data_IF_323091806744
#
_entry.id   IF_323091806744
#
_cell.length_a   1.000
_cell.length_b   1.000
_cell.length_c   1.000
_cell.angle_alpha   90.00
_cell.angle_beta   90.00
_cell.angle_gamma   90.00
#
_symmetry.space_group_name_H-M   'P 1'
#
loop_
_entity.id
_entity.type
_entity.pdbx_description
1 polymer ?
#
# COMPACT_ATOMS: atom_id res chain seq x y z
N UNK A 1 -54.41 33.68 11.94
CA UNK A 1 -54.25 34.57 13.91
C UNK A 1 -53.34 34.54 14.24
N UNK A 2 -52.52 34.25 15.89
CA UNK A 2 -51.90 33.87 16.80
C UNK A 2 -50.42 33.27 16.52
N UNK A 3 -49.37 33.59 16.06
CA UNK A 3 -48.13 33.21 17.22
C UNK A 3 -48.56 32.71 18.47
N UNK A 4 -47.90 31.91 19.44
CA UNK A 4 -47.31 31.70 20.75
C UNK A 4 -45.98 30.72 20.52
N UNK A 5 -45.14 31.08 21.43
CA UNK A 5 -44.01 30.26 22.21
C UNK A 5 -43.53 30.94 23.56
N UNK A 6 -43.11 30.48 24.74
CA UNK A 6 -42.81 29.20 25.37
C UNK A 6 -43.22 29.14 26.43
N UNK A 7 -42.88 28.39 27.51
CA UNK A 7 -42.14 28.48 28.87
C UNK A 7 -43.04 27.59 29.82
N UNK A 8 -42.50 26.52 30.22
CA UNK A 8 -41.89 26.14 31.44
C UNK A 8 -42.08 26.59 32.92
N UNK A 9 -43.15 25.76 33.56
CA UNK A 9 -42.70 25.12 34.75
C UNK A 9 -43.01 24.22 35.83
N UNK A 10 -42.03 23.45 36.14
CA UNK A 10 -42.23 22.77 38.13
C UNK A 10 -43.50 22.72 38.69
N UNK A 11 -43.41 21.15 38.75
CA UNK A 11 -43.40 20.99 40.69
C UNK A 11 -44.56 20.95 41.92
N UNK A 12 -44.76 19.56 42.22
CA UNK A 12 -45.34 19.28 43.97
C UNK A 12 -45.30 17.57 43.21
N UNK A 13 -45.10 17.07 44.71
CA UNK A 13 -44.68 17.16 45.70
C UNK A 13 -45.54 16.87 47.08
N UNK A 14 -45.46 15.74 47.48
CA UNK A 14 -45.90 15.82 48.83
C UNK A 14 -45.52 14.25 49.83
N UNK A 15 -44.85 14.62 50.79
CA UNK A 15 -44.82 13.48 52.13
C UNK A 15 -45.43 13.11 52.88
N UNK A 16 -45.34 12.27 54.26
CA UNK A 16 -44.20 11.74 54.54
C UNK A 16 -44.62 10.25 54.62
N UNK A 17 -43.90 9.20 56.07
CA UNK A 17 -43.53 9.46 57.43
C UNK A 17 -43.50 8.19 57.31
N UNK A 18 -42.45 8.18 58.90
CA UNK A 18 -40.97 7.90 59.37
C UNK A 18 -40.37 7.08 60.27
N UNK A 19 -39.68 6.73 60.69
CA UNK A 19 -39.09 6.41 61.92
C UNK A 19 -37.51 7.18 62.01
N UNK A 20 -37.24 7.94 62.59
CA UNK A 20 -36.23 8.23 64.21
C UNK A 20 -34.79 7.98 64.32
N UNK A 21 -34.25 8.88 63.84
CA UNK A 21 -33.09 9.82 64.89
C UNK A 21 -32.54 11.17 64.38
N UNK A 22 -32.14 11.83 65.62
CA UNK A 22 -31.87 13.24 65.62
C UNK A 22 -30.95 12.70 67.31
N UNK A 23 -30.44 14.42 67.27
CA UNK A 23 -29.92 15.62 66.61
C UNK A 23 -28.72 16.48 66.32
N UNK A 24 -28.98 17.55 65.51
CA UNK A 24 -28.09 18.76 65.88
C UNK A 24 -27.18 18.82 66.58
N UNK A 25 -26.15 20.14 66.35
CA UNK A 25 -25.87 21.13 64.82
C UNK A 25 -24.70 22.16 65.56
N UNK A 26 -24.80 23.04 64.63
CA UNK A 26 -23.86 24.50 65.15
C UNK A 26 -22.56 24.10 64.30
N UNK A 27 -22.11 25.00 63.80
CA UNK A 27 -20.76 25.68 62.91
C UNK A 27 -20.25 27.00 63.22
N UNK A 28 -18.91 27.23 63.31
CA UNK A 28 -18.38 28.20 62.86
C UNK A 28 -16.82 28.33 62.63
N UNK A 29 -15.91 28.41 62.71
CA UNK A 29 -14.48 29.55 62.23
C UNK A 29 -14.49 29.79 63.32
N UNK A 30 -12.76 29.95 63.56
CA UNK A 30 -11.67 30.20 62.75
C UNK A 30 -9.86 29.44 62.99
N UNK A 31 -9.61 29.31 61.70
CA UNK A 31 -7.67 29.10 61.90
C UNK A 31 -6.67 29.66 62.80
N UNK A 32 -5.86 28.57 62.91
CA UNK A 32 -4.57 28.62 63.20
C UNK A 32 -3.58 28.01 62.24
N UNK A 33 -2.40 28.15 62.35
CA UNK A 33 -1.34 27.78 60.76
C UNK A 33 -0.39 26.72 61.42
N UNK A 34 -0.28 26.19 60.44
CA UNK A 34 0.75 24.31 60.92
C UNK A 34 1.10 23.98 59.41
N UNK A 35 2.24 23.99 59.39
CA UNK A 35 3.02 23.24 58.16
C UNK A 35 2.91 21.97 57.71
N UNK A 36 3.03 21.78 56.42
CA UNK A 36 3.22 20.63 56.05
C UNK A 36 3.68 20.49 54.20
N UNK A 37 4.56 20.36 53.80
CA UNK A 37 5.90 20.81 52.46
C UNK A 37 5.53 19.42 51.60
N UNK A 38 5.26 20.13 50.22
CA UNK A 38 5.67 19.48 48.97
C UNK A 38 5.27 18.07 48.88
N UNK A 39 4.31 17.56 48.16
CA UNK A 39 4.16 16.26 47.35
C UNK A 39 4.05 16.41 45.81
N UNK A 40 4.30 17.75 44.90
CA UNK A 40 4.06 17.92 43.89
C UNK A 40 5.16 17.31 42.80
N UNK A 41 6.20 17.37 43.83
CA UNK A 41 7.42 17.16 42.84
C UNK A 41 7.71 15.57 42.50
N UNK A 42 7.41 14.63 43.50
CA UNK A 42 7.36 13.36 42.54
C UNK A 42 6.63 12.95 41.47
N UNK A 43 5.57 13.76 41.17
CA UNK A 43 4.83 13.02 40.51
C UNK A 43 5.04 13.60 39.14
N UNK A 44 5.75 14.89 39.12
CA UNK A 44 6.62 15.33 37.71
C UNK A 44 7.72 14.22 37.69
N UNK A 45 8.49 13.93 38.41
CA UNK A 45 9.73 12.68 38.31
C UNK A 45 9.11 11.32 37.90
N UNK A 46 8.29 11.31 38.24
CA UNK A 46 7.75 10.01 37.85
C UNK A 46 6.77 10.17 36.17
N UNK A 47 6.38 10.94 35.93
CA UNK A 47 5.61 10.92 34.82
C UNK A 47 6.88 11.55 33.66
N UNK A 48 8.28 12.22 33.72
CA UNK A 48 9.02 12.30 33.14
C UNK A 48 9.99 10.76 32.97
N UNK A 49 10.32 10.04 34.08
CA UNK A 49 11.13 8.81 34.01
C UNK A 49 10.08 7.81 33.18
N UNK A 50 8.54 8.02 32.96
CA UNK A 50 8.05 7.13 31.97
C UNK A 50 7.84 7.41 30.57
N UNK A 51 7.85 8.87 30.04
CA UNK A 51 8.35 9.40 28.79
C UNK A 51 9.62 9.15 28.58
N UNK A 52 10.70 9.48 29.32
CA UNK A 52 12.16 8.67 29.10
C UNK A 52 11.86 7.47 28.82
N UNK A 53 11.52 6.38 29.09
CA UNK A 53 11.47 5.07 29.29
C UNK A 53 10.71 4.62 27.93
N UNK A 54 9.43 5.12 27.58
CA UNK A 54 9.13 5.42 25.97
C UNK A 54 10.43 6.12 25.14
N UNK A 55 10.77 7.18 25.21
CA UNK A 55 11.19 8.02 24.20
C UNK A 55 12.71 6.73 24.09
N UNK A 56 13.06 6.26 25.14
CA UNK A 56 14.58 5.10 25.54
C UNK A 56 14.45 4.03 24.72
N UNK A 57 13.01 3.16 24.39
CA UNK A 57 12.90 2.22 23.87
C UNK A 57 13.72 2.09 22.58
N UNK A 58 14.55 1.01 22.87
CA UNK A 58 15.32 0.54 21.38
C UNK A 58 14.22 -0.15 20.55
N UNK A 59 14.56 0.25 18.89
CA UNK A 59 13.87 -0.14 18.18
C UNK A 59 14.15 -1.70 17.98
N UNK A 60 13.30 -2.54 18.48
CA UNK A 60 13.44 -3.91 18.89
C UNK A 60 14.12 -5.17 17.65
N UNK A 61 14.85 -5.72 18.21
CA UNK A 61 15.78 -6.73 17.36
C UNK A 61 14.68 -7.49 16.75
N UNK A 62 15.05 -7.65 15.52
CA UNK A 62 14.48 -8.17 14.22
C UNK A 62 14.54 -9.82 14.64
N UNK A 63 13.06 -9.98 14.74
CA UNK A 63 12.98 -11.60 15.17
C UNK A 63 14.09 -12.58 14.73
N UNK A 64 13.90 -13.35 14.69
CA UNK A 64 14.97 -15.22 14.24
C UNK A 64 14.07 -15.16 13.10
N UNK A 65 12.88 -14.93 12.96
CA UNK A 65 12.06 -15.75 11.90
C UNK A 65 11.75 -14.89 10.72
N UNK A 66 12.39 -13.70 10.96
CA UNK A 66 12.13 -11.78 9.95
C UNK A 66 13.55 -12.07 9.25
N UNK A 67 14.44 -12.71 10.19
CA UNK A 67 15.63 -12.83 9.83
C UNK A 67 15.84 -13.45 8.55
N UNK A 68 15.48 -15.12 8.88
CA UNK A 68 14.99 -15.90 7.88
C UNK A 68 14.08 -15.53 6.51
N UNK A 69 13.25 -14.94 6.88
CA UNK A 69 12.52 -14.33 5.53
C UNK A 69 13.32 -13.37 4.74
N UNK A 70 14.64 -12.54 5.05
CA UNK A 70 15.20 -12.01 4.43
C UNK A 70 16.37 -12.88 3.74
N UNK A 71 16.59 -13.92 4.50
CA UNK A 71 17.95 -14.54 4.08
C UNK A 71 17.09 -15.40 2.67
N UNK A 72 15.52 -15.74 2.54
CA UNK A 72 15.10 -16.50 1.75
C UNK A 72 15.19 -15.88 0.64
N UNK A 73 14.58 -14.11 0.72
CA UNK A 73 14.50 -13.36 -0.30
C UNK A 73 15.66 -12.95 -0.89
N UNK A 74 16.94 -12.62 -0.31
CA UNK A 74 18.03 -12.50 -0.42
C UNK A 74 18.81 -13.64 -1.62
N UNK A 75 18.45 -14.74 -0.87
CA UNK A 75 18.68 -15.97 -2.02
C UNK A 75 18.31 -16.13 -2.96
N UNK A 76 16.56 -16.32 -3.24
CA UNK A 76 16.16 -16.15 -4.71
C UNK A 76 16.37 -15.10 -5.16
N UNK A 77 16.23 -13.77 -5.02
CA UNK A 77 16.77 -12.58 -5.86
C UNK A 77 18.21 -12.98 -6.27
N UNK A 78 18.81 -13.26 -5.95
CA UNK A 78 20.30 -13.67 -6.34
C UNK A 78 20.20 -14.22 -7.40
N UNK A 79 19.18 -15.57 -7.44
CA UNK A 79 19.28 -16.73 -8.20
C UNK A 79 18.39 -16.02 -9.52
N UNK A 80 17.00 -15.09 -9.24
CA UNK A 80 16.65 -14.35 -10.53
C UNK A 80 17.78 -13.31 -10.97
N UNK A 81 18.40 -12.85 -10.25
CA UNK A 81 19.42 -12.19 -11.14
C UNK A 81 20.67 -13.06 -11.72
N UNK A 82 20.79 -13.99 -11.52
CA UNK A 82 21.82 -14.80 -12.44
C UNK A 82 20.93 -15.31 -13.31
N UNK A 83 19.49 -15.50 -13.84
CA UNK A 83 19.14 -15.98 -14.87
C UNK A 83 19.14 -14.36 -16.08
N UNK A 84 18.51 -13.27 -15.66
CA UNK A 84 18.69 -11.84 -16.09
C UNK A 84 20.49 -11.24 -16.27
N UNK A 85 21.01 -11.34 -17.04
CA UNK A 85 22.45 -10.97 -16.71
C UNK A 85 22.73 -9.57 -17.44
N UNK A 86 21.89 -9.10 -18.30
CA UNK A 86 21.76 -8.04 -19.25
C UNK A 86 21.09 -6.53 -18.63
N UNK A 87 20.59 -7.29 -17.47
CA UNK A 87 19.62 -6.11 -16.58
C UNK A 87 20.67 -5.26 -15.75
N UNK A 88 20.27 -4.27 -15.56
CA UNK A 88 20.83 -2.91 -14.88
C UNK A 88 21.07 -3.13 -13.65
N UNK A 89 21.83 -2.27 -13.08
CA UNK A 89 22.65 -2.77 -11.20
C UNK A 89 20.99 -2.36 -10.61
N UNK A 90 20.77 -0.86 -11.11
CA UNK A 90 19.72 -0.21 -10.55
C UNK A 90 18.11 -0.73 -10.61
N UNK A 91 18.17 -2.01 -10.92
CA UNK A 91 17.15 -2.77 -11.33
C UNK A 91 17.07 -3.88 -10.07
N UNK A 92 18.19 -4.13 -9.97
CA UNK A 92 18.49 -5.11 -8.72
C UNK A 92 18.59 -4.29 -7.72
N UNK A 93 19.16 -3.37 -7.27
CA UNK A 93 19.68 -2.87 -6.34
C UNK A 93 18.09 -1.67 -5.83
N UNK A 94 17.71 -1.42 -6.70
CA UNK A 94 16.08 -0.72 -6.32
C UNK A 94 15.06 -1.55 -5.82
N UNK A 95 14.61 -2.57 -6.55
CA UNK A 95 13.60 -4.05 -6.27
C UNK A 95 14.21 -4.50 -4.80
N UNK A 96 15.39 -4.96 -4.62
CA UNK A 96 15.71 -5.50 -3.26
C UNK A 96 15.42 -4.63 -2.42
N UNK A 97 15.69 -3.12 -2.43
CA UNK A 97 15.49 -2.74 -1.02
C UNK A 97 14.30 -1.80 -1.02
N UNK A 98 13.51 -1.81 -2.16
CA UNK A 98 11.93 -1.47 -1.95
C UNK A 98 11.67 -2.61 -0.91
N UNK A 99 11.51 -3.99 -1.65
CA UNK A 99 10.99 -5.22 -1.09
C UNK A 99 11.48 -5.85 0.29
N UNK A 100 12.88 -5.70 0.34
CA UNK A 100 13.34 -6.00 1.65
C UNK A 100 13.06 -4.98 2.80
N UNK A 101 12.99 -3.90 2.34
CA UNK A 101 12.58 -3.03 3.75
C UNK A 101 10.78 -3.19 4.20
N UNK A 102 10.21 -3.47 3.30
CA UNK A 102 8.48 -4.34 3.35
C UNK A 102 8.77 -5.26 4.14
N UNK A 103 9.31 -6.46 3.80
CA UNK A 103 9.59 -7.54 4.38
C UNK A 103 9.95 -7.51 5.63
N UNK A 104 11.05 -6.00 6.80
CA UNK A 104 11.02 -6.27 7.76
C UNK A 104 10.33 -5.05 8.06
N UNK A 105 9.49 -4.46 7.88
CA UNK A 105 8.24 -3.40 8.05
C UNK A 105 7.27 -4.62 9.17
N UNK A 106 7.50 -4.90 10.39
CA UNK A 106 6.20 -5.47 10.94
C UNK A 106 4.69 -5.30 10.76
N UNK A 107 4.53 -3.94 10.23
CA UNK A 107 3.22 -3.30 9.93
C UNK A 107 3.12 -2.31 8.82
N UNK A 108 3.38 -2.92 7.72
CA UNK A 108 3.47 -1.97 6.69
C UNK A 108 2.37 -0.77 6.78
N UNK A 109 2.33 0.36 6.55
CA UNK A 109 1.11 1.38 6.30
C UNK A 109 0.69 1.43 4.34
N UNK A 110 1.52 1.09 3.90
CA UNK A 110 0.88 1.08 2.37
C UNK A 110 2.33 -0.25 1.69
N UNK A 111 1.19 -0.59 0.51
CA UNK A 111 1.71 -1.66 -0.47
C UNK A 111 3.06 -1.83 -1.24
N UNK A 112 3.77 -2.39 -1.46
CA UNK A 112 5.10 -2.28 -2.21
C UNK A 112 3.96 -2.03 -3.91
N UNK A 113 3.89 -0.88 -4.68
CA UNK A 113 4.03 -1.19 -6.23
C UNK A 113 5.14 -0.87 -7.01
N UNK A 114 5.32 -1.82 -8.12
CA UNK A 114 6.50 -1.79 -9.08
C UNK A 114 5.86 -1.88 -10.85
N UNK A 115 6.46 -1.00 -11.40
CA UNK A 115 5.86 -0.94 -12.73
C UNK A 115 7.44 -1.32 -13.49
N UNK A 116 7.98 -2.82 -13.65
CA UNK A 116 8.37 -2.99 -15.20
C UNK A 116 7.89 -2.77 -16.42
N UNK A 117 8.97 -2.06 -16.72
CA UNK A 117 8.65 -1.74 -18.28
C UNK A 117 9.77 -1.92 -19.29
N UNK A 118 9.36 -2.30 -20.74
CA UNK A 118 10.18 -3.20 -21.84
C UNK A 118 9.91 -2.15 -23.32
N UNK A 119 10.62 -2.21 -24.27
CA UNK A 119 10.09 -2.26 -25.39
C UNK A 119 9.73 -3.70 -25.74
N UNK A 120 9.48 -4.25 -27.37
CA UNK A 120 8.55 -4.88 -28.00
C UNK A 120 9.36 -6.56 -28.17
N UNK A 121 11.03 -6.03 -28.25
CA UNK A 121 11.97 -7.78 -27.96
C UNK A 121 11.85 -8.12 -27.12
N UNK A 122 12.28 -6.98 -25.92
CA UNK A 122 12.03 -7.87 -24.45
C UNK A 122 10.50 -8.29 -23.81
N UNK A 123 9.50 -8.55 -24.99
CA UNK A 123 8.50 -9.01 -23.99
C UNK A 123 8.01 -10.19 -23.20
N UNK A 124 9.53 -11.26 -23.70
CA UNK A 124 8.87 -12.38 -23.02
C UNK A 124 9.88 -12.26 -21.69
N UNK A 125 11.37 -11.52 -21.99
CA UNK A 125 11.91 -11.57 -20.81
C UNK A 125 11.04 -10.26 -19.83
N UNK A 126 10.40 -9.64 -19.79
CA UNK A 126 9.56 -8.70 -19.13
C UNK A 126 8.97 -9.28 -18.42
N UNK A 127 8.00 -10.50 -19.04
CA UNK A 127 6.81 -11.17 -18.56
C UNK A 127 7.91 -11.94 -17.30
N UNK A 128 8.36 -13.06 -17.99
CA UNK A 128 9.80 -14.13 -17.06
C UNK A 128 10.05 -13.33 -15.80
N UNK A 129 10.78 -12.10 -15.64
CA UNK A 129 11.73 -11.13 -14.54
C UNK A 129 10.18 -10.54 -13.99
N UNK A 130 9.18 -9.99 -14.55
CA UNK A 130 7.92 -9.94 -13.31
C UNK A 130 7.76 -11.52 -12.64
N UNK A 131 7.44 -12.62 -13.24
CA UNK A 131 7.21 -13.61 -12.35
C UNK A 131 8.44 -13.92 -11.42
N UNK A 132 9.61 -13.78 -11.77
CA UNK A 132 10.98 -14.17 -11.53
C UNK A 132 10.96 -13.35 -9.83
N UNK A 133 10.72 -11.85 -9.87
CA UNK A 133 10.68 -11.13 -8.79
C UNK A 133 9.60 -11.49 -7.72
N UNK A 134 8.30 -11.81 -8.52
CA UNK A 134 7.11 -12.37 -7.40
C UNK A 134 7.44 -13.44 -6.48
N UNK A 135 8.62 -14.51 -7.62
CA UNK A 135 8.62 -16.18 -7.36
C UNK A 135 9.50 -15.66 -5.45
N UNK A 136 10.43 -14.92 -6.02
CA UNK A 136 11.68 -14.15 -4.99
C UNK A 136 10.86 -14.06 -3.56
N UNK A 137 10.04 -12.58 -3.95
CA UNK A 137 9.29 -12.41 -2.86
C UNK A 137 8.09 -13.37 -1.80
N UNK A 138 7.09 -13.81 -2.67
CA UNK A 138 6.53 -14.96 -2.21
C UNK A 138 7.10 -16.24 -1.92
N UNK A 139 8.44 -16.55 -2.24
CA UNK A 139 9.20 -17.72 -1.83
C UNK A 139 9.45 -17.29 -0.09
N UNK A 140 9.76 -16.14 0.64
CA UNK A 140 10.34 -15.54 0.98
C UNK A 140 8.99 -15.39 2.60
N UNK A 141 7.81 -15.69 2.08
CA UNK A 141 6.22 -15.74 2.83
C UNK A 141 5.67 -16.95 2.97
N UNK A 142 6.27 -17.86 1.93
CA UNK A 142 5.43 -19.31 2.08
C UNK A 142 4.44 -19.07 0.99
N UNK A 143 4.01 -17.76 0.24
CA UNK A 143 3.13 -17.60 -0.48
C UNK A 143 2.83 -18.03 -1.86
N UNK A 144 1.66 -18.25 -2.55
CA UNK A 144 1.62 -18.72 -3.60
C UNK A 144 1.04 -16.77 -4.52
N UNK A 145 0.95 -16.21 -5.83
CA UNK A 145 0.85 -15.67 -6.62
C UNK A 145 -0.01 -15.75 -7.56
N UNK A 146 -1.02 -14.33 -7.24
CA UNK A 146 -2.04 -14.06 -8.38
C UNK A 146 -1.48 -13.18 -9.88
N UNK A 147 -1.78 -14.11 -10.79
CA UNK A 147 -1.70 -13.57 -12.02
C UNK A 147 -2.57 -12.82 -12.80
N UNK A 148 -2.77 -11.66 -13.08
CA UNK A 148 -4.07 -11.11 -14.20
C UNK A 148 -3.17 -10.49 -15.32
N UNK A 149 -3.97 -10.64 -16.88
CA UNK A 149 -3.45 -10.23 -18.07
C UNK A 149 -4.32 -9.13 -18.41
N UNK A 150 -3.61 -8.19 -18.77
CA UNK A 150 -4.68 -7.30 -19.17
C UNK A 150 -4.57 -7.54 -20.85
N UNK A 151 -3.84 -7.96 -21.53
CA UNK A 151 -4.61 -8.51 -23.28
C UNK A 151 -5.19 -9.51 -23.25
N UNK A 152 -5.69 -10.38 -22.23
CA UNK A 152 -7.08 -11.27 -21.49
C UNK A 152 -8.05 -10.58 -21.30
N UNK A 153 -7.79 -9.01 -21.26
CA UNK A 153 -9.29 -8.22 -20.71
C UNK A 153 -9.68 -6.53 -21.95
N UNK A 154 -8.65 -7.03 -22.86
CA UNK A 154 -8.93 -5.71 -23.30
C UNK A 154 -9.70 -5.91 -24.74
N UNK A 155 -10.61 -5.01 -24.68
CA UNK A 155 -12.21 -4.59 -25.65
C UNK A 155 -12.94 -5.65 -24.99
N UNK A 156 -12.84 -5.72 -23.40
CA UNK A 156 -14.04 -6.10 -22.35
C UNK A 156 -14.89 -4.95 -22.13
N UNK A 157 -15.69 -5.28 -21.54
CA UNK A 157 -16.39 -4.56 -20.81
C UNK A 157 -15.54 -3.58 -19.34
N UNK A 158 -15.60 -2.21 -19.31
CA UNK A 158 -14.69 -1.90 -18.26
C UNK A 158 -14.84 -2.13 -16.79
N UNK A 159 -16.72 -1.97 -16.88
CA UNK A 159 -17.13 -2.44 -15.23
C UNK A 159 -17.14 -4.02 -14.75
N UNK A 160 -17.37 -4.68 -15.89
CA UNK A 160 -17.25 -6.34 -15.60
C UNK A 160 -15.66 -6.88 -15.14
N UNK A 161 -14.61 -6.11 -16.10
CA UNK A 161 -12.91 -6.01 -15.68
C UNK A 161 -12.82 -5.51 -14.80
N UNK A 162 -13.34 -4.31 -14.30
CA UNK A 162 -13.11 -3.56 -12.58
C UNK A 162 -13.63 -4.88 -11.78
N UNK A 163 -15.16 -5.04 -11.66
CA UNK A 163 -15.15 -5.90 -10.77
C UNK A 163 -14.36 -7.69 -10.54
N UNK A 164 -13.85 -8.18 -11.63
CA UNK A 164 -13.33 -9.13 -12.14
C UNK A 164 -11.91 -8.89 -11.03
N UNK A 165 -11.71 -8.14 -11.74
CA UNK A 165 -10.36 -7.73 -11.02
C UNK A 165 -10.11 -7.52 -9.76
N UNK A 166 -11.12 -6.66 -9.13
CA UNK A 166 -11.69 -6.17 -7.53
C UNK A 166 -11.62 -7.35 -6.74
N UNK A 167 -12.67 -8.44 -7.35
CA UNK A 167 -12.91 -10.07 -6.98
C UNK A 167 -11.78 -11.21 -6.54
N UNK A 168 -11.39 -11.13 -7.63
CA UNK A 168 -9.41 -11.36 -7.90
C UNK A 168 -8.62 -11.31 -6.59
N UNK A 169 -8.70 -9.68 -6.32
CA UNK A 169 -7.23 -9.02 -5.53
C UNK A 169 -7.78 -9.52 -3.93
N UNK A 170 -9.04 -9.33 -4.06
CA UNK A 170 -10.07 -9.80 -2.20
C UNK A 170 -9.60 -11.13 -2.26
N UNK A 171 -10.30 -11.83 -2.95
CA UNK A 171 -10.12 -13.56 -3.02
C UNK A 171 -7.91 -13.88 -2.70
N UNK A 172 -7.61 -13.13 -3.16
CA UNK A 172 -6.02 -13.08 -3.17
C UNK A 172 -5.82 -13.12 -1.69
N UNK A 173 -5.57 -11.67 -1.33
CA UNK A 173 -4.83 -10.91 -0.34
C UNK A 173 -5.72 -11.07 0.97
N UNK A 174 -7.33 -11.90 1.19
CA UNK A 174 -7.45 -12.37 2.11
C UNK A 174 -7.21 -13.73 2.45
N UNK A 175 -6.70 -14.40 1.65
CA UNK A 175 -6.02 -15.69 1.10
C UNK A 175 -4.67 -16.06 1.32
N UNK A 176 -4.20 -16.72 0.80
CA UNK A 176 -2.53 -17.06 0.52
C UNK A 176 -1.78 -16.25 -0.58
N UNK A 177 -2.29 -15.66 -0.75
CA UNK A 177 -1.72 -14.90 -2.55
C UNK A 177 -1.25 -12.76 -2.36
N UNK A 178 -1.05 -12.59 -0.94
CA UNK A 178 -0.25 -11.63 -0.92
C UNK A 178 0.59 -10.84 -2.10
N UNK A 179 1.02 -11.05 -3.08
CA UNK A 179 1.66 -10.74 -4.22
C UNK A 179 0.95 -11.18 -5.88
N UNK A 180 0.78 -9.84 -6.26
CA UNK A 180 0.19 -10.26 -7.51
C UNK A 180 0.76 -9.20 -8.93
N UNK A 181 0.81 -9.99 -9.87
CA UNK A 181 1.70 -9.85 -11.17
C UNK A 181 0.61 -8.95 -11.86
N UNK A 182 0.62 -8.11 -12.91
CA UNK A 182 -0.55 -7.42 -13.30
C UNK A 182 0.25 -7.24 -15.35
N UNK A 183 0.33 -8.23 -15.33
CA UNK A 183 0.81 -8.37 -17.27
C UNK A 183 -0.04 -7.78 -18.10
N UNK A 184 0.73 -6.59 -19.03
CA UNK A 184 0.10 -5.83 -20.02
C UNK A 184 -1.48 -5.00 -19.11
N UNK A 185 -0.37 -4.41 -18.15
CA UNK A 185 -1.53 -2.81 -17.89
C UNK A 185 -1.93 -2.08 -18.75
N UNK A 186 -1.03 -1.93 -19.70
CA UNK A 186 -1.45 -0.83 -20.85
C UNK A 186 -2.42 -1.08 -21.96
N UNK A 187 -2.99 -2.47 -21.37
CA UNK A 187 -3.86 -3.08 -22.40
C UNK A 187 -5.51 -3.16 -21.35
N UNK A 188 -5.48 -3.31 -20.11
CA UNK A 188 -6.72 -2.82 -19.69
C UNK A 188 -7.63 -1.81 -20.19
N UNK A 189 -8.82 -2.07 -19.87
CA UNK A 189 -9.84 -1.24 -20.22
C UNK A 189 -9.83 0.27 -19.38
N UNK A 190 -9.84 1.43 -19.76
CA UNK A 190 -8.93 2.68 -18.80
C UNK A 190 -10.26 2.76 -17.78
N UNK A 191 -11.32 2.55 -17.95
CA UNK A 191 -12.28 2.95 -16.36
C UNK A 191 -12.02 1.78 -15.17
N UNK A 192 -11.61 0.06 -15.99
CA UNK A 192 -10.93 -0.87 -14.70
C UNK A 192 -9.73 -1.00 -13.88
N UNK A 193 -8.94 0.35 -14.36
CA UNK A 193 -7.71 0.67 -13.89
C UNK A 193 -7.52 1.28 -12.59
N UNK A 194 -9.13 2.40 -12.67
CA UNK A 194 -9.68 2.81 -11.24
C UNK A 194 -9.68 1.96 -10.37
N UNK A 195 -9.89 0.59 -10.42
CA UNK A 195 -9.88 -0.29 -9.26
C UNK A 195 -8.42 -0.11 -7.99
N UNK A 196 -6.40 -0.06 -9.04
CA UNK A 196 -5.89 0.14 -8.06
C UNK A 196 -5.93 1.51 -7.28
N UNK A 197 -6.63 2.63 -7.15
CA UNK A 197 -6.22 3.56 -6.21
C UNK A 197 -7.08 2.19 -4.70
N UNK A 198 -7.68 1.28 -4.95
CA UNK A 198 -8.20 0.30 -3.74
C UNK A 198 -6.97 -0.63 -2.97
N UNK A 199 -6.17 -0.44 -3.96
CA UNK A 199 -4.99 -1.64 -4.15
C UNK A 199 -3.63 -1.04 -3.75
N UNK A 200 -3.12 0.20 -4.26
CA UNK A 200 -2.28 1.23 -4.23
C UNK A 200 -2.25 2.49 -3.06
N UNK A 201 -3.55 2.88 -2.45
CA UNK A 201 -3.06 3.99 -1.45
C UNK A 201 -2.08 3.89 -0.85
N UNK A 202 -1.54 5.25 0.07
CA UNK A 202 -0.52 5.24 0.49
C UNK A 202 -1.14 5.56 1.72
N UNK A 203 -2.49 5.87 2.29
CA UNK A 203 -2.83 6.23 3.66
C UNK A 203 -3.89 4.90 3.86
N UNK A 204 -4.82 4.47 2.58
CA UNK A 204 -6.07 3.79 2.89
C UNK A 204 -6.09 2.16 1.69
N UNK A 205 -4.39 1.78 1.43
CA UNK A 205 -5.25 0.77 0.45
C UNK A 205 -5.73 -0.30 1.16
N UNK A 206 -6.33 -1.19 1.03
CA UNK A 206 -7.14 -2.13 1.53
C UNK A 206 -7.00 -3.27 2.24
N UNK A 207 -5.64 -3.32 1.39
CA UNK A 207 -4.23 -4.43 1.99
C UNK A 207 -2.61 -4.01 1.69
N UNK A 208 -2.25 -3.89 3.33
CA UNK A 208 -0.80 -3.28 2.94
C UNK A 208 0.16 -3.60 3.31
N UNK A 209 -0.19 -5.16 3.88
CA UNK A 209 1.37 -6.14 3.45
C UNK A 209 0.96 -7.14 1.92
N UNK A 210 1.04 -6.17 1.38
CA UNK A 210 1.44 -7.16 -0.49
C UNK A 210 2.28 -6.05 -1.22
N UNK A 211 2.30 -7.19 -2.45
CA UNK A 211 3.11 -6.40 -3.57
C UNK A 211 2.59 -6.55 -4.84
N UNK A 212 2.25 -5.31 -5.31
CA UNK A 212 1.88 -5.70 -6.77
C UNK A 212 3.20 -5.09 -7.77
N UNK A 213 3.03 -5.91 -8.60
CA UNK A 213 3.82 -6.17 -10.03
C UNK A 213 3.04 -5.75 -11.21
N UNK A 214 3.14 -4.13 -12.20
CA UNK A 214 2.48 -4.33 -12.84
C UNK A 214 3.75 -4.17 -14.28
N UNK A 215 3.23 -4.46 -15.14
CA UNK A 215 4.30 -4.37 -16.56
C UNK A 215 3.45 -3.99 -17.33
N UNK A 216 4.74 -2.75 -17.72
CA UNK A 216 3.98 -1.91 -19.40
C UNK A 216 4.99 -2.38 -20.61
N UNK A 217 4.75 -2.95 -21.77
CA UNK A 217 5.07 -3.25 -22.59
C UNK A 217 4.78 -2.03 -23.64
N UNK A 218 5.93 -0.60 -24.15
CA UNK A 218 6.04 0.47 -24.40
C UNK A 218 6.26 -0.12 -26.23
N UNK A 219 4.67 -0.16 -26.63
CA UNK A 219 4.19 -0.83 -28.42
C UNK A 219 4.62 -0.14 -29.27
N UNK A 220 5.45 1.22 -29.12
CA UNK A 220 5.99 2.20 -29.72
C UNK A 220 7.56 1.88 -29.95
N UNK A 221 8.71 1.33 -29.13
CA UNK A 221 9.37 1.05 -28.53
C UNK A 221 10.04 -0.22 -28.93
N UNK A 222 10.93 -0.65 -29.48
CA UNK A 222 11.78 -1.95 -30.26
C UNK A 222 12.50 -2.36 -29.18
N UNK A 223 13.10 -1.68 -28.24
CA UNK A 223 14.19 -1.60 -27.12
C UNK A 223 14.38 -0.33 -26.38
N UNK A 224 14.20 -0.60 -25.01
CA UNK A 224 14.50 0.50 -24.23
C UNK A 224 16.23 0.89 -24.35
N UNK A 225 16.60 2.00 -24.92
CA UNK A 225 18.12 1.98 -24.71
C UNK A 225 18.87 1.89 -23.54
N UNK A 226 19.89 1.34 -22.97
CA UNK A 226 20.74 0.83 -22.37
C UNK A 226 21.24 1.73 -21.43
N UNK A 227 21.67 3.29 -21.69
CA UNK A 227 21.80 4.13 -21.09
C UNK A 227 20.79 5.51 -20.78
N UNK A 228 19.41 5.31 -21.12
CA UNK A 228 19.09 5.96 -21.00
C UNK A 228 18.40 6.56 -19.20
N UNK A 229 18.03 7.70 -18.72
CA UNK A 229 17.66 8.11 -17.49
C UNK A 229 16.57 7.16 -17.08
N UNK A 230 16.39 6.83 -15.62
CA UNK A 230 15.26 6.27 -15.13
C UNK A 230 13.99 7.31 -15.49
N UNK A 231 14.41 8.66 -15.27
CA UNK A 231 13.61 10.05 -15.10
C UNK A 231 12.42 9.46 -16.86
N UNK A 232 13.68 9.60 -17.93
CA UNK A 232 13.29 9.70 -19.28
C UNK A 232 12.42 7.90 -18.99
N UNK A 233 12.44 7.10 -18.84
CA UNK A 233 11.57 5.51 -18.81
C UNK A 233 10.64 5.75 -17.89
N UNK A 234 10.78 6.72 -17.10
CA UNK A 234 9.40 7.19 -15.96
C UNK A 234 8.48 8.30 -17.44
N UNK A 235 9.14 9.06 -17.71
CA UNK A 235 8.42 10.01 -18.59
C UNK A 235 7.42 8.83 -19.70
N UNK A 236 8.66 8.37 -20.70
CA UNK A 236 8.09 7.19 -21.31
C UNK A 236 6.75 6.54 -21.31
N UNK A 237 6.53 5.80 -19.59
CA UNK A 237 5.41 4.84 -19.20
C UNK A 237 4.37 5.66 -19.58
N UNK A 238 4.63 6.96 -18.41
CA UNK A 238 3.34 8.05 -18.37
C UNK A 238 2.95 8.36 -19.79
N UNK A 239 3.69 8.99 -20.70
CA UNK A 239 2.92 9.25 -21.66
C UNK A 239 2.73 7.85 -22.97
N UNK A 240 2.69 6.73 -22.39
CA UNK A 240 2.44 5.60 -22.94
C UNK A 240 1.10 5.42 -22.52
N UNK A 241 1.09 5.16 -21.14
CA UNK A 241 -0.19 4.89 -20.14
C UNK A 241 -1.58 6.11 -20.98
N UNK A 242 -1.13 7.51 -20.76
CA UNK A 242 -1.90 8.34 -21.33
C UNK A 242 -2.43 8.13 -22.27
N UNK A 243 -1.79 7.94 -23.34
CA UNK A 243 -2.13 7.64 -25.12
C UNK A 243 -3.24 6.09 -25.05
N UNK A 244 -2.74 5.27 -24.34
CA UNK A 244 -3.60 4.36 -23.82
C UNK A 244 -4.55 4.68 -23.45
N UNK A 245 -5.15 5.29 -21.95
CA UNK A 245 -6.03 5.54 -21.15
C UNK A 245 -6.79 6.56 -21.82
N UNK A 246 -6.24 7.69 -22.61
CA UNK A 246 -7.35 9.06 -22.68
C UNK A 246 -7.70 8.97 -24.58
N UNK A 247 -6.77 8.45 -24.96
CA UNK A 247 -7.79 8.67 -26.41
C UNK A 247 -9.23 7.98 -26.72
N UNK A 248 -10.03 7.97 -26.18
CA UNK A 248 -11.12 7.55 -26.36
C UNK A 248 -12.08 8.79 -25.94
N UNK A 249 -12.55 9.73 -26.75
CA UNK A 249 -13.20 10.89 -27.14
C UNK A 249 -14.94 10.63 -26.95
N UNK A 250 -15.47 10.15 -26.19
CA UNK A 250 -16.79 9.46 -25.74
C UNK A 250 -17.61 10.50 -24.57
N UNK A 251 -18.72 10.41 -25.05
CA UNK A 251 -19.42 11.65 -23.48
C UNK A 251 -19.04 11.09 -21.92
N UNK A 252 -18.17 11.49 -21.26
CA UNK A 252 -17.94 11.73 -20.09
C UNK A 252 -18.84 10.73 -19.20
N UNK A 253 -18.53 10.02 -18.73
CA UNK A 253 -19.09 8.99 -17.97
C UNK A 253 -17.78 9.24 -16.43
N UNK A 254 -18.60 8.78 -15.50
CA UNK A 254 -17.97 9.19 -14.11
C UNK A 254 -16.76 7.58 -14.31
N UNK A 255 -17.56 6.70 -14.06
CA UNK A 255 -16.07 5.31 -14.14
C UNK A 255 -15.31 5.37 -15.63
N UNK A 256 -14.97 6.61 -16.69
CA UNK A 256 -14.11 6.75 -18.23
C UNK A 256 -13.15 7.34 -17.36
N UNK A 257 -12.34 7.00 -17.60
CA UNK A 257 -10.87 7.60 -17.36
C UNK A 257 -10.20 9.09 -18.10
N UNK A 258 -10.38 10.17 -17.10
CA UNK A 258 -9.82 11.48 -17.61
C UNK A 258 -8.41 11.82 -16.91
N UNK A 259 -7.95 12.79 -17.20
CA UNK A 259 -6.74 13.20 -16.37
C UNK A 259 -6.40 13.13 -15.13
N UNK A 260 -7.34 13.94 -14.53
CA UNK A 260 -7.20 13.86 -13.19
C UNK A 260 -7.55 12.34 -12.62
N UNK A 261 -8.21 11.71 -12.71
CA UNK A 261 -8.44 10.58 -12.51
C UNK A 261 -6.68 9.54 -13.07
N UNK A 262 -6.26 10.11 -14.25
CA UNK A 262 -4.88 9.43 -14.80
C UNK A 262 -3.75 9.47 -13.44
N UNK A 263 -3.89 10.98 -13.04
CA UNK A 263 -2.92 11.45 -12.52
C UNK A 263 -2.80 10.95 -10.97
N UNK A 264 -4.10 10.76 -10.68
CA UNK A 264 -4.56 10.04 -9.31
C UNK A 264 -3.75 8.76 -9.22
N UNK A 265 -4.68 8.32 -10.15
CA UNK A 265 -3.70 6.67 -10.41
C UNK A 265 -2.33 6.21 -10.86
N UNK A 266 -1.75 7.12 -11.30
CA UNK A 266 -0.16 7.89 -11.87
C UNK A 266 0.37 7.48 -10.06
N UNK A 267 0.48 8.63 -9.42
CA UNK A 267 0.70 8.71 -8.43
C UNK A 267 0.57 7.61 -7.19
N UNK A 268 -0.17 6.60 -7.70
CA UNK A 268 -0.35 5.36 -6.30
C UNK A 268 0.73 4.31 -6.72
N UNK A 269 0.47 4.16 -8.34
CA UNK A 269 1.26 3.10 -9.36
C UNK A 269 3.43 3.53 -9.36
N UNK A 270 3.42 4.71 -9.57
CA UNK A 270 4.61 4.91 -10.29
C UNK A 270 5.59 5.27 -8.94
N UNK A 271 5.67 4.46 -8.06
CA UNK A 271 6.67 5.09 -6.93
C UNK A 271 7.94 4.48 -7.41
N UNK A 272 8.33 3.09 -8.05
CA UNK A 272 9.76 2.82 -8.62
C UNK A 272 9.14 2.36 -9.75
N UNK A 273 9.92 2.65 -10.94
CA UNK A 273 9.39 1.95 -12.81
C UNK A 273 11.16 2.01 -12.94
N UNK A 274 10.66 0.83 -13.62
CA UNK A 274 12.30 -0.21 -13.97
C UNK A 274 12.44 -0.73 -15.27
N UNK A 275 13.35 -0.01 -16.21
CA UNK A 275 13.71 -0.36 -17.49
C UNK A 275 13.91 -2.05 -17.58
N UNK A 276 13.19 -2.94 -18.62
CA UNK A 276 13.58 -4.52 -18.72
C UNK A 276 14.24 -4.84 -19.90
N UNK A 277 15.52 -5.01 -19.89
CA UNK A 277 16.56 -5.11 -21.17
C UNK A 277 16.16 -6.22 -21.92
N UNK A 278 16.54 -6.92 -23.18
CA UNK A 278 16.69 -8.05 -23.59
C UNK A 278 17.14 -9.07 -23.19
N UNK A 279 16.73 -10.17 -23.10
CA UNK A 279 17.54 -11.48 -22.53
C UNK A 279 17.23 -12.30 -23.75
N UNK A 280 18.19 -13.08 -24.89
CA UNK A 280 18.35 -13.55 -25.91
C UNK A 280 17.74 -14.90 -25.49
N UNK A 281 18.33 -15.30 -24.35
CA UNK A 281 17.91 -17.10 -24.12
C UNK A 281 16.53 -16.78 -23.38
N UNK A 282 16.26 -16.15 -22.56
CA UNK A 282 14.11 -16.23 -22.27
C UNK A 282 13.68 -16.33 -23.40
N UNK A 283 14.02 -15.41 -24.18
CA UNK A 283 13.02 -15.34 -25.30
C UNK A 283 13.00 -15.90 -26.30
N UNK A 284 13.99 -16.97 -26.57
CA UNK A 284 14.01 -18.30 -26.85
C UNK A 284 13.55 -19.62 -26.39
N UNK A 285 14.20 -19.63 -24.82
CA UNK A 285 13.49 -20.82 -24.37
C UNK A 285 12.47 -20.48 -23.30
N UNK A 286 11.82 -19.28 -23.07
CA UNK A 286 10.56 -18.91 -22.14
C UNK A 286 11.52 -18.96 -20.93
N UNK A 287 10.27 -19.12 -19.32
CA UNK A 287 10.95 -18.49 -18.23
C UNK A 287 11.25 -20.33 -17.54
N UNK A 288 13.01 -20.66 -18.06
CA UNK A 288 13.28 -21.58 -17.56
C UNK A 288 13.80 -21.87 -16.14
N UNK A 289 13.05 -21.90 -15.17
CA UNK A 289 13.46 -21.84 -13.66
C UNK A 289 13.19 -20.92 -12.82
N UNK A 290 12.51 -19.95 -13.08
CA UNK A 290 11.74 -18.35 -12.04
C UNK A 290 10.85 -19.45 -11.34
#
# INVERSE_FOLDING_TARGET
EHTLKPDDKDMQENTPSPETTLPEEICLKKRETGEQRNNVENIGVTIVAVLVQFLLQPESPPQKRDMQKIDIFLGQMKKVQTQFPNQRAELWNRSKIHLQRHLQTAKPTEPVSLILTAGLRAKRTLHCLAHGLASAFSSAINASILHIDGTSKAGQDSDQVKLDIDRKLQEAFEGDKPVAVIHHFEELPPGSTLIFYRYCDHENAAFKNTFLIFTVLLGEEEEIPAKIRLSVVEEMVDDHLKKKFLSHGHPVSFDQMDLDKYGGLWSRISHLILPVATEERIDREGCKGT
#
